data_IF_983873170341
#
_entry.id   IF_983873170341
#
_cell.length_a   1.000
_cell.length_b   1.000
_cell.length_c   1.000
_cell.angle_alpha   90.00
_cell.angle_beta   90.00
_cell.angle_gamma   90.00
#
_symmetry.space_group_name_H-M   'P 1'
#
loop_
_entity.id
_entity.type
_entity.pdbx_description
1 polymer ?
#
# COMPACT_ATOMS: atom_id res chain seq x y z
N UNK A 1 8.81 7.92 14.96
CA UNK A 1 7.73 7.76 15.94
C UNK A 1 6.81 8.83 16.05
N UNK A 2 7.45 10.02 15.22
CA UNK A 2 7.18 11.53 15.79
C UNK A 2 6.26 12.57 14.58
N UNK A 3 5.43 11.41 13.52
CA UNK A 3 4.74 11.82 12.92
C UNK A 3 3.10 12.35 13.05
N UNK A 4 2.74 13.14 12.63
CA UNK A 4 1.22 13.72 13.00
C UNK A 4 0.51 13.96 11.82
N UNK A 5 -0.67 13.70 12.02
CA UNK A 5 -1.75 13.82 10.32
C UNK A 5 -1.13 15.24 9.94
N UNK A 6 -1.41 15.51 8.99
CA UNK A 6 -0.87 16.21 7.67
C UNK A 6 1.04 16.65 7.18
N UNK A 7 1.60 15.83 8.36
CA UNK A 7 3.00 15.47 7.46
C UNK A 7 3.02 14.75 6.15
N UNK A 8 2.47 13.98 6.07
CA UNK A 8 2.25 13.14 4.53
C UNK A 8 2.39 14.35 2.96
N UNK A 9 1.59 15.07 4.00
CA UNK A 9 1.26 16.15 2.91
C UNK A 9 2.30 17.23 2.83
N UNK A 10 3.76 17.58 3.50
CA UNK A 10 4.26 18.26 3.75
C UNK A 10 5.50 18.88 2.37
N UNK A 11 5.46 20.02 2.17
CA UNK A 11 6.28 20.20 1.23
C UNK A 11 7.11 19.85 1.14
N UNK A 12 7.85 19.59 1.68
CA UNK A 12 9.49 18.89 2.66
C UNK A 12 8.91 17.88 2.84
N UNK A 13 8.41 17.00 2.45
CA UNK A 13 7.81 15.29 2.69
C UNK A 13 9.41 14.39 3.13
N UNK A 14 10.47 14.92 2.19
CA UNK A 14 11.40 13.88 2.65
C UNK A 14 12.45 14.38 3.13
N UNK A 15 13.03 15.46 3.62
CA UNK A 15 13.34 16.06 4.47
C UNK A 15 12.82 15.76 6.05
N UNK A 16 11.84 16.25 6.45
CA UNK A 16 10.81 15.73 6.98
C UNK A 16 10.81 14.16 7.30
N UNK A 17 10.58 13.42 6.70
CA UNK A 17 10.55 12.13 6.82
C UNK A 17 12.15 12.07 7.42
N UNK A 18 13.15 12.17 7.13
CA UNK A 18 14.45 11.77 7.64
C UNK A 18 15.03 12.58 9.02
N UNK A 19 14.06 13.87 9.31
CA UNK A 19 14.17 14.14 10.53
C UNK A 19 13.33 13.41 11.43
N UNK A 20 12.46 13.57 11.36
CA UNK A 20 11.21 12.39 12.41
C UNK A 20 11.17 10.96 12.59
N UNK A 21 11.73 10.14 11.48
CA UNK A 21 11.83 8.92 11.33
C UNK A 21 12.83 8.47 10.31
N UNK A 22 12.85 6.95 10.13
CA UNK A 22 13.87 6.06 8.95
C UNK A 22 13.44 5.97 7.64
N UNK A 23 13.87 5.87 6.67
CA UNK A 23 13.48 5.67 5.31
C UNK A 23 13.19 4.14 5.42
N UNK A 24 12.50 3.57 4.56
CA UNK A 24 12.53 2.20 4.34
C UNK A 24 13.72 1.34 3.97
N UNK A 25 13.39 0.04 4.83
CA UNK A 25 14.92 -0.38 4.88
C UNK A 25 15.27 0.05 6.30
N UNK A 26 15.31 0.83 6.73
CA UNK A 26 15.69 1.13 8.17
C UNK A 26 15.03 0.35 9.17
N UNK A 27 15.36 0.77 10.41
CA UNK A 27 14.93 -0.15 11.48
C UNK A 27 14.78 1.54 12.61
N UNK A 28 12.81 0.99 13.07
CA UNK A 28 12.93 1.66 14.28
C UNK A 28 13.42 1.35 15.99
N UNK A 29 14.02 2.45 16.16
CA UNK A 29 15.08 2.38 17.58
C UNK A 29 14.77 3.83 18.54
N UNK A 30 15.04 3.43 19.80
CA UNK A 30 14.80 4.65 20.48
C UNK A 30 13.56 5.11 20.56
N UNK A 31 12.52 4.94 21.10
CA UNK A 31 11.27 5.26 21.31
C UNK A 31 11.06 5.78 22.65
N UNK A 32 10.24 6.58 22.89
CA UNK A 32 9.97 6.89 24.39
C UNK A 32 8.48 6.09 25.12
N UNK A 33 8.53 5.40 26.39
CA UNK A 33 7.61 5.01 27.08
C UNK A 33 6.24 5.44 26.35
N UNK A 34 5.35 4.17 25.76
CA UNK A 34 4.23 4.07 25.19
C UNK A 34 4.01 4.75 23.90
N UNK A 35 5.06 5.47 23.17
CA UNK A 35 5.52 5.72 21.92
C UNK A 35 4.67 4.44 20.77
N UNK A 36 4.09 4.78 20.02
CA UNK A 36 3.27 3.73 18.70
C UNK A 36 4.20 4.36 17.48
N UNK A 37 4.23 3.17 16.53
CA UNK A 37 5.05 3.60 15.30
C UNK A 37 3.74 4.17 14.54
N UNK A 38 4.60 5.41 13.90
CA UNK A 38 3.96 6.32 13.17
C UNK A 38 4.44 6.03 11.69
N UNK A 39 3.46 6.39 10.65
CA UNK A 39 3.77 6.35 8.96
C UNK A 39 3.36 6.95 8.55
N UNK A 40 4.38 7.99 7.64
CA UNK A 40 3.92 8.72 6.37
C UNK A 40 4.22 8.00 5.12
N UNK A 41 3.07 8.29 3.82
CA UNK A 41 3.18 7.67 2.50
C UNK A 41 2.88 8.39 2.04
N UNK A 42 4.05 8.57 0.41
CA UNK A 42 3.15 9.23 -0.20
C UNK A 42 3.43 8.31 -1.74
N UNK A 43 2.57 8.11 -2.56
CA UNK A 43 2.76 7.49 -3.82
C UNK A 43 2.02 8.06 -5.00
N UNK A 44 2.85 8.19 -6.33
CA UNK A 44 2.03 8.71 -6.97
C UNK A 44 2.67 7.53 -8.20
N UNK A 45 1.17 7.73 -9.24
CA UNK A 45 1.29 6.79 -10.49
C UNK A 45 2.19 7.22 -11.55
N UNK A 46 2.38 5.73 -12.27
CA UNK A 46 3.09 7.00 -13.49
C UNK A 46 2.11 7.45 -14.41
N UNK A 47 2.92 8.37 -14.89
CA UNK A 47 2.01 9.65 -15.40
C UNK A 47 1.42 8.77 -16.85
N UNK A 48 2.26 7.90 -17.61
CA UNK A 48 1.63 7.16 -18.84
C UNK A 48 0.76 5.61 -18.47
N UNK A 49 0.35 5.71 -16.96
CA UNK A 49 -0.33 4.32 -16.47
C UNK A 49 -1.63 4.44 -15.58
N UNK A 50 -1.92 3.79 -14.93
CA UNK A 50 -3.28 3.56 -14.36
C UNK A 50 -2.86 4.38 -13.45
N UNK A 51 -4.54 5.02 -12.42
CA UNK A 51 -4.58 5.76 -11.35
C UNK A 51 -4.02 4.60 -10.52
N UNK A 52 -4.17 5.11 -8.73
CA UNK A 52 -3.73 4.34 -8.23
C UNK A 52 -5.31 3.90 -7.31
N UNK A 53 -5.21 2.90 -6.90
CA UNK A 53 -6.45 2.61 -6.54
C UNK A 53 -6.29 2.54 -4.73
N UNK A 54 -5.53 2.25 -4.09
CA UNK A 54 -5.10 1.86 -2.50
C UNK A 54 -3.59 1.92 -2.05
N UNK A 55 -3.88 2.40 -0.81
CA UNK A 55 -2.02 2.28 -0.02
C UNK A 55 -2.49 1.35 1.06
N UNK A 56 -1.48 0.53 1.11
CA UNK A 56 -1.90 -0.65 2.08
C UNK A 56 -0.62 -0.69 3.17
N UNK A 57 -0.35 -1.03 4.04
CA UNK A 57 0.41 -1.22 5.35
C UNK A 57 0.28 -2.84 5.57
N UNK A 58 1.54 -3.40 5.44
CA UNK A 58 1.69 -5.01 5.69
C UNK A 58 2.40 -5.22 7.05
N UNK A 59 1.97 -5.23 8.28
CA UNK A 59 2.54 -5.87 9.50
C UNK A 59 2.70 -6.87 9.43
N UNK A 60 4.09 -7.76 9.75
CA UNK A 60 4.57 -9.02 9.81
C UNK A 60 4.86 -9.35 11.54
N UNK A 61 4.44 -9.71 12.17
CA UNK A 61 4.99 -9.56 13.64
C UNK A 61 5.57 -10.98 14.20
N UNK A 62 6.43 -11.25 15.59
CA UNK A 62 6.09 -12.77 15.95
C UNK A 62 5.51 -12.73 17.22
N UNK A 63 4.36 -13.33 17.25
CA UNK A 63 3.87 -13.42 18.46
C UNK A 63 4.40 -14.10 19.58
N UNK A 64 3.72 -14.14 20.51
CA UNK A 64 4.73 -14.28 22.23
C UNK A 64 4.62 -16.19 21.93
N UNK A 65 3.98 -16.51 20.94
CA UNK A 65 3.98 -18.25 21.14
C UNK A 65 4.57 -18.69 20.18
N UNK A 66 5.78 -17.78 19.30
CA UNK A 66 6.64 -17.90 18.35
C UNK A 66 6.22 -17.98 16.70
N UNK A 67 4.60 -18.03 16.67
CA UNK A 67 4.03 -18.11 15.91
C UNK A 67 4.42 -16.63 14.54
N UNK A 68 4.05 -16.82 13.66
CA UNK A 68 3.94 -15.76 12.80
C UNK A 68 3.10 -15.17 12.64
N UNK A 69 2.74 -14.48 12.01
CA UNK A 69 1.32 -13.45 12.44
C UNK A 69 1.50 -12.27 11.13
N UNK A 70 0.44 -11.86 10.53
CA UNK A 70 0.47 -10.65 9.41
C UNK A 70 -1.08 -10.01 9.53
N UNK A 71 -0.78 -8.95 9.47
CA UNK A 71 -2.35 -7.67 9.50
C UNK A 71 -2.28 -7.04 8.05
N UNK A 72 -3.02 -6.46 7.18
CA UNK A 72 -3.20 -5.78 6.17
C UNK A 72 -3.75 -4.62 6.82
N UNK A 73 -3.46 -3.42 6.41
CA UNK A 73 -4.52 -2.41 6.85
C UNK A 73 -4.24 -1.40 5.69
N UNK A 74 -5.31 -1.11 4.87
CA UNK A 74 -5.53 -0.36 3.57
C UNK A 74 -5.45 1.34 4.81
N UNK A 75 -4.49 2.19 4.62
CA UNK A 75 -3.95 3.72 4.86
C UNK A 75 -4.59 4.30 4.45
N UNK A 76 -5.00 4.15 2.87
CA UNK A 76 -5.60 5.13 1.83
C UNK A 76 -6.40 4.17 0.56
N UNK A 77 -7.22 4.98 0.17
CA UNK A 77 -8.20 4.65 -0.96
C UNK A 77 -8.41 6.01 -2.04
N UNK A 78 -9.03 5.89 -2.93
CA UNK A 78 -9.07 6.66 -4.06
C UNK A 78 -10.35 6.73 -4.13
N UNK A 79 -11.16 7.98 -4.37
CA UNK A 79 -12.52 8.40 -4.34
C UNK A 79 -13.36 8.71 -3.02
N UNK A 80 -14.59 8.32 -2.93
CA UNK A 80 -15.03 8.42 -2.43
C UNK A 80 -15.37 7.76 -0.77
N UNK A 81 -14.62 6.08 -1.20
CA UNK A 81 -14.54 5.01 -0.31
C UNK A 81 -14.13 5.08 0.74
N UNK A 82 -14.10 4.39 1.75
CA UNK A 82 -14.09 4.25 2.78
C UNK A 82 -13.49 3.16 3.71
N UNK A 83 -12.66 3.38 4.46
CA UNK A 83 -11.80 2.36 5.19
C UNK A 83 -12.43 2.03 6.46
N UNK A 84 -13.03 1.04 6.64
CA UNK A 84 -13.67 0.30 8.41
C UNK A 84 -12.87 0.33 8.78
N UNK A 85 -13.74 -0.07 10.65
CA UNK A 85 -12.88 -0.54 11.43
C UNK A 85 -12.21 -1.06 11.80
N UNK A 86 -12.21 -2.26 10.38
CA UNK A 86 -11.18 -3.28 10.32
C UNK A 86 -9.86 -3.03 9.75
N UNK A 87 -9.93 -1.91 8.99
CA UNK A 87 -8.52 -1.38 8.73
C UNK A 87 -8.74 -1.99 6.83
N UNK A 88 -9.73 -2.03 6.74
CA UNK A 88 -10.05 -2.81 5.19
C UNK A 88 -10.72 -1.87 4.67
N UNK A 89 -10.55 -1.47 2.84
CA UNK A 89 -11.63 -0.91 2.39
C UNK A 89 -12.87 -1.05 1.84
N UNK A 90 -13.97 -0.64 2.06
CA UNK A 90 -15.63 -1.49 1.97
C UNK A 90 -15.92 -1.70 0.76
N UNK A 91 -15.48 -1.03 -0.21
CA UNK A 91 -16.02 -1.02 -1.40
C UNK A 91 -14.68 -1.16 -2.81
N UNK A 92 -15.12 -2.02 -3.54
CA UNK A 92 -14.44 -2.29 -4.91
C UNK A 92 -13.81 -0.70 -5.73
N UNK A 93 -12.75 -0.78 -6.32
CA UNK A 93 -12.42 0.87 -6.97
C UNK A 93 -12.95 0.53 -8.26
N UNK A 94 -13.52 -0.65 -8.68
CA UNK A 94 -14.68 -0.65 -10.22
C UNK A 94 -13.24 -1.62 -10.98
N UNK A 95 -13.82 -1.59 -12.11
CA UNK A 95 -12.95 -2.19 -13.65
C UNK A 95 -13.37 -1.61 -15.00
N UNK A 96 -12.24 -0.79 -15.79
CA UNK A 96 -12.34 0.06 -16.36
C UNK A 96 -11.99 -0.61 -17.98
N UNK A 97 -11.88 -1.75 -17.44
CA UNK A 97 -10.82 -2.71 -18.57
C UNK A 97 -11.90 -3.28 -19.77
N UNK A 98 -11.21 -2.60 -20.93
CA UNK A 98 -12.43 -3.11 -22.12
C UNK A 98 -11.31 -4.17 -22.53
N UNK A 99 -11.80 -5.70 -22.35
CA UNK A 99 -10.71 -6.74 -22.64
C UNK A 99 -10.90 -6.90 -24.14
N UNK A 100 -12.16 -6.79 -24.65
CA UNK A 100 -12.04 -6.95 -26.12
C UNK A 100 -10.60 -5.84 -26.65
N UNK A 101 -11.01 -4.88 -26.88
CA UNK A 101 -9.63 -4.00 -26.89
C UNK A 101 -8.76 -3.89 -26.45
N UNK A 102 -8.23 -4.52 -25.09
CA UNK A 102 -7.17 -4.55 -24.68
C UNK A 102 -6.57 -3.28 -24.26
N UNK A 103 -7.57 -2.90 -23.35
CA UNK A 103 -7.37 -1.10 -23.44
C UNK A 103 -7.99 -1.09 -22.16
N UNK A 104 -7.52 -0.18 -21.42
CA UNK A 104 -8.64 0.95 -19.84
C UNK A 104 -8.45 2.03 -20.07
N UNK A 105 -9.39 2.91 -18.85
CA UNK A 105 -9.22 4.31 -18.90
C UNK A 105 -9.16 4.47 -17.30
N UNK A 106 -8.75 6.19 -16.96
CA UNK A 106 -8.61 6.51 -15.75
C UNK A 106 -9.54 7.15 -15.23
N UNK A 107 -11.44 6.96 -15.36
CA UNK A 107 -11.92 8.00 -14.59
C UNK A 107 -12.00 7.56 -13.41
N UNK A 108 -11.72 6.51 -13.11
CA UNK A 108 -11.59 5.79 -11.36
C UNK A 108 -9.58 6.29 -10.75
N UNK A 109 -9.60 5.56 -9.76
CA UNK A 109 -8.62 5.87 -9.18
C UNK A 109 -7.98 7.33 -8.70
N UNK A 110 -6.42 7.27 -8.31
CA UNK A 110 -6.50 8.33 -8.00
C UNK A 110 -4.83 8.89 -8.48
N UNK A 111 -4.17 9.84 -8.98
CA UNK A 111 -3.23 9.91 -9.61
C UNK A 111 -2.26 10.02 -8.32
N UNK A 112 -2.34 10.50 -7.22
CA UNK A 112 -1.40 10.28 -6.06
C UNK A 112 -2.28 9.95 -4.89
N UNK A 113 -1.74 9.18 -4.13
CA UNK A 113 -2.83 8.90 -2.68
C UNK A 113 -1.47 9.49 -1.79
N UNK A 114 -1.53 9.87 -0.64
CA UNK A 114 -0.65 10.23 0.66
C UNK A 114 -1.61 9.72 2.50
N UNK A 115 -0.79 9.23 2.91
CA UNK A 115 -1.34 8.34 4.55
C UNK A 115 -0.21 8.77 5.24
N UNK A 116 -1.06 9.20 6.29
CA UNK A 116 -0.45 9.12 7.90
C UNK A 116 -1.31 8.00 8.33
N UNK A 117 -0.25 7.12 9.55
CA UNK A 117 -0.97 5.75 9.66
C UNK A 117 0.00 5.92 11.17
N UNK A 118 -0.98 5.52 11.96
CA UNK A 118 -0.41 4.92 13.46
C UNK A 118 -0.70 3.23 13.43
N UNK A 119 -0.12 2.13 14.00
CA UNK A 119 -0.37 1.20 14.53
C UNK A 119 -1.21 0.68 15.42
N UNK A 120 -2.53 0.65 15.10
CA UNK A 120 -3.42 0.57 16.54
C UNK A 120 -3.00 -1.04 17.03
N UNK A 121 -2.45 -1.67 16.76
CA UNK A 121 -2.57 -2.62 17.56
C UNK A 121 -0.40 -3.59 17.55
N UNK A 122 -0.38 -2.10 18.21
CA UNK A 122 1.60 -2.45 18.51
C UNK A 122 1.61 -2.60 19.66
N UNK A 123 1.89 -3.62 20.13
CA UNK A 123 3.00 -4.60 20.81
C UNK A 123 4.70 -4.40 21.13
N UNK A 124 5.07 -3.51 22.13
CA UNK A 124 6.74 -2.76 22.31
C UNK A 124 7.41 -4.29 22.60
N UNK A 125 6.49 -5.53 23.17
CA UNK A 125 7.34 -6.36 23.12
C UNK A 125 7.46 -7.18 22.19
N UNK A 126 6.91 -7.08 21.00
CA UNK A 126 6.27 -8.25 19.79
C UNK A 126 8.06 -7.64 18.64
N UNK A 127 8.77 -8.66 17.76
CA UNK A 127 9.43 -8.04 16.79
C UNK A 127 8.06 -7.92 15.64
N UNK A 128 8.27 -6.79 14.86
CA UNK A 128 7.83 -6.55 14.02
C UNK A 128 8.16 -6.07 12.58
N UNK A 129 7.68 -6.36 11.52
CA UNK A 129 7.92 -5.49 10.68
C UNK A 129 6.88 -4.67 9.79
N UNK A 130 7.34 -3.80 8.63
CA UNK A 130 6.12 -2.76 8.06
C UNK A 130 6.94 -2.76 6.42
N UNK A 131 5.81 -3.25 5.95
CA UNK A 131 6.26 -2.60 4.75
C UNK A 131 4.86 -1.87 3.81
N UNK A 132 4.69 -0.98 2.92
CA UNK A 132 4.01 -0.81 1.82
C UNK A 132 3.72 -1.26 0.63
N UNK A 133 2.17 -1.46 0.46
CA UNK A 133 2.09 -1.76 -0.86
C UNK A 133 1.06 -1.14 -1.45
N UNK A 134 1.18 -0.46 -3.16
CA UNK A 134 0.33 0.69 -3.51
C UNK A 134 0.00 -0.86 -4.40
N UNK A 135 -1.34 -0.19 -4.74
CA UNK A 135 -2.47 -0.59 -6.19
C UNK A 135 -2.70 -0.18 -6.78
N UNK A 136 -2.31 -0.07 -7.96
CA UNK A 136 -3.10 0.38 -9.04
C UNK A 136 -4.92 -0.26 -9.70
N UNK A 137 -5.68 1.03 -9.99
CA UNK A 137 -6.67 0.05 -10.36
C UNK A 137 -6.19 -1.40 -11.37
N UNK A 138 -7.90 -2.03 -11.74
CA UNK A 138 -7.65 -2.84 -12.79
C UNK A 138 -6.83 -2.68 -14.47
N UNK A 139 -5.92 -3.38 -15.03
CA UNK A 139 -5.77 -2.98 -16.00
C UNK A 139 -5.90 -4.29 -16.87
N UNK A 140 -5.55 -4.40 -17.72
CA UNK A 140 -5.72 -5.50 -18.50
C UNK A 140 -4.48 -6.28 -18.69
N UNK A 141 -4.05 -8.08 -18.65
CA UNK A 141 -3.03 -8.83 -18.17
C UNK A 141 -2.51 -9.09 -19.52
N UNK A 142 -1.07 -8.37 -19.22
CA UNK A 142 -0.34 -9.40 -20.60
C UNK A 142 -0.88 -10.04 -21.69
N UNK A 143 -1.24 -10.98 -21.27
CA UNK A 143 -1.64 -12.26 -21.51
C UNK A 143 -3.49 -11.88 -22.57
N UNK A 144 -3.70 -10.84 -22.00
CA UNK A 144 -4.91 -9.96 -23.10
C UNK A 144 -4.44 -9.12 -24.10
N UNK A 145 -3.04 -8.49 -23.72
CA UNK A 145 -2.99 -7.75 -24.96
C UNK A 145 -2.22 -8.72 -25.95
N UNK A 146 -1.85 -9.74 -25.48
CA UNK A 146 -1.07 -10.81 -26.63
C UNK A 146 -2.48 -11.47 -27.30
N UNK A 147 -3.25 -11.78 -26.77
CA UNK A 147 -4.65 -12.40 -27.22
C UNK A 147 -4.96 -11.37 -28.35
N UNK A 148 -5.15 -10.46 -27.89
CA UNK A 148 -5.21 -9.34 -28.83
C UNK A 148 -4.42 -9.19 -30.22
N UNK A 149 -3.66 -9.10 -29.89
CA UNK A 149 -1.89 -8.49 -31.05
C UNK A 149 -2.38 -10.32 -32.10
N UNK A 150 -2.12 -11.41 -31.45
CA UNK A 150 -2.19 -12.36 -32.35
C UNK A 150 -3.27 -12.72 -32.63
N UNK A 151 -5.00 -12.29 -32.63
CA UNK A 151 -5.76 -12.75 -32.68
C UNK A 151 -6.24 -14.25 -32.56
N UNK A 152 -6.01 -14.44 -30.69
CA UNK A 152 -6.25 -15.74 -30.44
C UNK A 152 -7.23 -16.03 -29.07
N UNK A 153 -7.93 -16.88 -28.79
CA UNK A 153 -8.43 -16.64 -27.53
C UNK A 153 -7.65 -16.60 -26.11
N UNK A 154 -7.93 -16.24 -25.11
CA UNK A 154 -7.82 -15.89 -23.80
C UNK A 154 -7.72 -17.20 -23.22
N UNK A 155 -6.60 -17.97 -22.28
CA UNK A 155 -6.94 -19.13 -22.00
C UNK A 155 -7.91 -19.33 -21.12
N UNK A 156 -8.59 -19.83 -20.74
CA UNK A 156 -9.69 -20.21 -19.65
C UNK A 156 -9.71 -19.83 -18.43
N UNK A 157 -8.47 -20.55 -17.74
CA UNK A 157 -7.57 -20.42 -16.71
C UNK A 157 -7.24 -19.15 -16.19
N UNK A 158 -7.09 -18.21 -17.15
CA UNK A 158 -6.23 -16.71 -16.60
C UNK A 158 -6.85 -15.83 -17.14
N UNK A 159 -7.12 -15.25 -15.44
CA UNK A 159 -7.96 -13.68 -15.84
C UNK A 159 -8.04 -12.56 -16.49
N UNK A 160 -8.63 -11.93 -17.04
CA UNK A 160 -8.13 -10.89 -18.00
C UNK A 160 -7.45 -9.74 -17.62
N UNK A 161 -7.48 -9.86 -16.56
CA UNK A 161 -7.39 -8.57 -15.75
C UNK A 161 -6.18 -8.66 -14.54
N UNK A 162 -6.00 -7.74 -14.33
CA UNK A 162 -4.70 -7.65 -12.74
C UNK A 162 -4.12 -6.19 -12.56
N UNK A 163 -4.12 -6.06 -11.05
CA UNK A 163 -3.88 -5.07 -10.58
C UNK A 163 -2.44 -5.08 -10.43
N UNK A 164 -1.96 -3.47 -10.51
CA UNK A 164 -0.21 -3.89 -10.56
C UNK A 164 -0.10 -3.77 -9.23
N UNK A 165 1.30 -3.51 -8.72
CA UNK A 165 1.76 -3.68 -7.29
C UNK A 165 3.31 -3.29 -7.20
N UNK A 166 3.10 -2.02 -6.64
CA UNK A 166 4.56 -1.41 -5.87
C UNK A 166 4.61 -2.10 -4.48
N UNK A 167 5.87 -2.12 -4.41
CA UNK A 167 6.17 -2.77 -3.14
C UNK A 167 7.51 -1.92 -2.20
N UNK A 168 7.69 -1.37 -0.95
CA UNK A 168 8.40 -1.12 -0.23
C UNK A 168 9.43 -2.37 0.18
N UNK A 169 10.91 -2.08 0.34
CA UNK A 169 11.67 -2.72 1.43
C UNK A 169 11.07 -1.85 2.95
N UNK A 170 10.96 -3.22 3.47
CA UNK A 170 10.35 -3.28 5.06
C UNK A 170 11.17 -2.20 6.35
N UNK A 171 10.14 -1.72 6.83
CA UNK A 171 10.47 -1.09 8.12
C UNK A 171 10.74 -1.88 9.96
N UNK A 172 11.86 -2.40 9.97
CA UNK A 172 11.99 -3.08 11.31
C UNK A 172 11.80 -2.41 12.59
N UNK A 173 11.05 -3.72 13.32
CA UNK A 173 11.17 -2.93 14.96
C UNK A 173 11.60 -3.93 15.79
N UNK A 174 12.79 -3.66 16.49
CA UNK A 174 13.32 -4.86 17.71
C UNK A 174 12.76 -4.67 18.91
N UNK A 175 12.05 -5.40 19.96
CA UNK A 175 11.79 -4.57 21.47
C UNK A 175 13.34 -4.11 21.82
N UNK A 176 13.54 -3.22 22.82
CA UNK A 176 14.57 -2.68 23.39
C UNK A 176 14.91 -4.26 24.65
N UNK A 177 16.06 -4.84 24.32
CA UNK A 177 16.80 -5.57 25.47
C UNK A 177 17.11 -4.93 26.96
#
# INVERSE_FOLDING_TARGET
WDFAPGDELAPDFAGLGYRKGVPMGGELRGHSAGAVPTFVVSALRDPNWANLDRVQIIKGWLDADGSLKEKIYDVAVSGDRRIGSDGRARDPVGNTVDVAAATFTNPIGAPMLSAYWKDPDFDPAERAFYYVRVLEIPTPRWTTYDARFFGVDLPKNVPATLQDRAYTSAVWYSPQT
#
